data_IF_926631635454
#
_entry.id   IF_926631635454
#
_cell.length_a   1.000
_cell.length_b   1.000
_cell.length_c   1.000
_cell.angle_alpha   90.00
_cell.angle_beta   90.00
_cell.angle_gamma   90.00
#
_symmetry.space_group_name_H-M   'P 1'
#
loop_
_entity.id
_entity.type
_entity.pdbx_description
1 polymer ?
#
# COMPACT_ATOMS: atom_id res chain seq x y z
N UNK A 1 28.81 -22.31 9.24
CA UNK A 1 28.75 -22.76 7.71
C UNK A 1 27.11 -22.33 7.44
N UNK A 2 26.38 -21.16 7.88
CA UNK A 2 24.91 -21.20 7.55
C UNK A 2 24.77 -19.28 7.90
N UNK A 3 25.51 -18.52 7.76
CA UNK A 3 25.77 -17.06 7.85
C UNK A 3 25.25 -16.72 6.56
N UNK A 4 26.32 -17.09 5.26
CA UNK A 4 27.01 -16.79 4.01
C UNK A 4 25.01 -16.67 3.13
N UNK A 5 24.03 -17.13 3.71
CA UNK A 5 23.09 -17.79 2.40
C UNK A 5 22.33 -16.48 2.92
N UNK A 6 21.89 -15.75 4.11
CA UNK A 6 21.23 -14.89 4.07
C UNK A 6 21.68 -13.50 3.50
N UNK A 7 22.75 -13.03 3.46
CA UNK A 7 23.33 -11.71 2.85
C UNK A 7 23.06 -11.84 0.95
N UNK A 8 22.82 -13.05 0.52
CA UNK A 8 22.50 -13.05 -0.64
C UNK A 8 21.27 -13.00 -1.34
N UNK A 9 20.20 -12.93 -0.45
CA UNK A 9 18.53 -12.62 -0.77
C UNK A 9 18.22 -11.03 -0.48
N UNK A 10 19.63 -10.82 0.28
CA UNK A 10 19.33 -8.89 0.03
C UNK A 10 19.75 -8.04 -0.77
N UNK A 11 21.05 -8.76 -1.29
CA UNK A 11 21.45 -8.22 -2.51
C UNK A 11 20.33 -8.34 -3.86
N UNK A 12 19.89 -9.16 -4.21
CA UNK A 12 18.94 -9.95 -5.12
C UNK A 12 17.89 -8.58 -4.79
N UNK A 13 17.07 -8.49 -3.46
CA UNK A 13 16.00 -7.03 -3.72
C UNK A 13 16.06 -5.71 -4.21
N UNK A 14 17.44 -5.72 -3.83
CA UNK A 14 18.40 -3.92 -3.89
C UNK A 14 18.16 -3.73 -5.26
N UNK A 15 19.22 -4.80 -5.82
CA UNK A 15 19.22 -4.21 -7.31
C UNK A 15 17.60 -4.08 -8.12
N UNK A 16 16.93 -4.53 -7.87
CA UNK A 16 15.66 -4.60 -8.89
C UNK A 16 14.90 -2.62 -8.82
N UNK A 17 15.27 -2.40 -8.01
CA UNK A 17 14.39 -1.28 -7.58
C UNK A 17 15.57 0.13 -7.53
N UNK A 18 16.68 0.07 -8.54
CA UNK A 18 17.26 1.14 -8.61
C UNK A 18 17.61 1.44 -10.25
N UNK A 19 17.23 3.00 -10.46
CA UNK A 19 17.38 3.82 -11.56
C UNK A 19 18.35 4.67 -11.75
N UNK A 20 19.60 4.66 -12.29
CA UNK A 20 20.59 5.23 -11.96
C UNK A 20 20.61 6.65 -13.27
N UNK A 21 20.06 7.67 -12.67
CA UNK A 21 20.18 8.98 -12.78
C UNK A 21 21.64 9.70 -12.56
N UNK A 22 22.76 9.74 -13.65
CA UNK A 22 24.37 9.99 -12.78
C UNK A 22 24.58 9.25 -11.55
N UNK A 23 25.06 10.23 -10.80
CA UNK A 23 25.87 9.52 -8.85
C UNK A 23 24.40 9.57 -8.19
N UNK A 24 23.11 9.97 -8.47
CA UNK A 24 21.62 9.53 -7.77
C UNK A 24 21.13 8.14 -7.94
N UNK A 25 20.83 7.55 -6.85
CA UNK A 25 20.03 6.41 -6.52
C UNK A 25 18.82 7.15 -6.44
N UNK A 26 18.01 6.98 -7.55
CA UNK A 26 16.28 6.98 -7.06
C UNK A 26 15.93 5.39 -6.57
N UNK A 27 15.43 5.76 -5.71
CA UNK A 27 14.71 4.12 -4.89
C UNK A 27 13.18 4.22 -5.62
N UNK A 28 12.70 3.44 -6.71
CA UNK A 28 11.21 3.20 -6.77
C UNK A 28 10.29 3.40 -5.32
N UNK A 29 9.60 4.29 -4.99
CA UNK A 29 8.62 3.99 -4.06
C UNK A 29 7.60 2.66 -3.95
N UNK A 30 7.32 2.29 -2.97
CA UNK A 30 6.53 0.78 -2.66
C UNK A 30 5.36 1.35 -2.45
N UNK A 31 4.08 0.51 -3.06
CA UNK A 31 3.21 1.00 -2.29
C UNK A 31 2.47 -0.32 -2.60
N UNK A 32 1.80 -0.46 -1.44
CA UNK A 32 1.25 -2.03 -0.78
C UNK A 32 -0.25 -1.90 -1.30
N UNK A 33 -0.81 -2.79 -1.52
CA UNK A 33 -1.97 -2.97 -1.76
C UNK A 33 -2.77 -3.94 -1.13
N UNK A 34 -3.94 -4.01 0.24
CA UNK A 34 -4.31 -5.36 0.71
C UNK A 34 -5.37 -5.35 0.00
N UNK A 35 -5.61 -6.66 -0.76
CA UNK A 35 -7.06 -6.87 -1.55
C UNK A 35 -7.57 -8.03 -1.49
N UNK A 36 -8.34 -8.69 -0.99
CA UNK A 36 -9.34 -10.18 -0.92
C UNK A 36 -9.01 -10.82 -2.47
N UNK A 37 -9.20 -9.90 -3.70
CA UNK A 37 -9.48 -10.41 -4.82
C UNK A 37 -8.49 -10.00 -5.65
N UNK A 38 -7.34 -10.50 -5.65
CA UNK A 38 -5.63 -10.33 -6.35
C UNK A 38 -5.67 -10.61 -8.20
N UNK A 39 -7.27 -10.98 -8.74
CA UNK A 39 -7.53 -11.06 -10.09
C UNK A 39 -8.61 -10.16 -10.47
N UNK A 40 -8.98 -9.51 -10.12
CA UNK A 40 -10.24 -8.25 -9.73
C UNK A 40 -9.77 -7.50 -11.31
N UNK A 41 -10.37 -7.00 -12.29
CA UNK A 41 -9.96 -6.43 -13.53
C UNK A 41 -9.86 -4.77 -12.54
N UNK A 42 -10.52 -4.38 -11.74
CA UNK A 42 -10.52 -3.29 -10.75
C UNK A 42 -8.78 -3.16 -10.81
N UNK A 43 -8.51 -4.27 -9.97
CA UNK A 43 -6.93 -4.04 -9.30
C UNK A 43 -6.06 -4.04 -10.63
N UNK A 44 -6.35 -4.83 -11.76
CA UNK A 44 -5.15 -4.63 -12.40
C UNK A 44 -5.27 -3.43 -13.02
N UNK A 45 -6.61 -2.42 -13.36
CA UNK A 45 -6.73 -0.99 -13.61
C UNK A 45 -6.37 -0.26 -12.69
N UNK A 46 -5.94 -0.25 -11.64
CA UNK A 46 -5.46 0.37 -10.47
C UNK A 46 -3.74 0.36 -10.77
N UNK A 47 -3.51 -0.91 -10.48
CA UNK A 47 -1.91 -0.94 -10.35
C UNK A 47 -1.32 -0.27 -12.23
N UNK A 48 -2.25 -0.52 -13.21
CA UNK A 48 -1.87 0.22 -14.12
C UNK A 48 -1.83 1.56 -13.89
N UNK A 49 -2.94 2.46 -13.48
CA UNK A 49 -2.71 4.16 -13.45
C UNK A 49 -1.49 4.14 -12.26
N UNK A 50 -1.44 3.27 -10.87
CA UNK A 50 -0.51 4.00 -10.17
C UNK A 50 0.78 3.22 -10.49
N UNK A 51 0.85 2.49 -11.39
CA UNK A 51 2.54 2.36 -11.65
C UNK A 51 3.32 3.24 -12.14
N UNK A 52 2.98 4.58 -12.17
CA UNK A 52 3.71 5.74 -12.44
C UNK A 52 4.15 6.37 -11.31
N UNK A 53 3.71 5.85 -10.41
CA UNK A 53 4.08 6.57 -9.01
C UNK A 53 4.85 5.59 -7.73
N UNK A 54 4.84 4.21 -8.06
CA UNK A 54 6.18 3.52 -7.56
C UNK A 54 5.59 1.59 -8.16
N UNK A 55 6.64 0.74 -7.98
CA UNK A 55 6.27 -0.29 -7.37
C UNK A 55 5.18 -0.61 -6.92
N UNK A 56 4.25 -1.60 -7.51
CA UNK A 56 3.01 -1.84 -6.49
C UNK A 56 3.32 -3.21 -6.27
N UNK A 57 2.53 -3.67 -4.54
CA UNK A 57 2.75 -5.00 -4.12
C UNK A 57 1.16 -5.59 -4.04
N UNK A 58 0.81 -6.12 -4.18
CA UNK A 58 -0.62 -6.81 -3.93
C UNK A 58 -0.42 -8.04 -2.95
N UNK A 59 -1.02 -7.62 -1.47
CA UNK A 59 -1.31 -8.60 -0.62
C UNK A 59 -2.79 -8.99 -0.05
N UNK A 60 -2.60 -10.21 -0.52
CA UNK A 60 -4.13 -10.90 0.55
C UNK A 60 -3.90 -10.53 1.98
N UNK A 61 -5.18 -10.86 2.72
CA UNK A 61 -5.26 -10.61 4.28
C UNK A 61 -4.16 -11.52 4.57
N UNK A 62 -3.94 -12.69 4.15
CA UNK A 62 -3.63 -13.42 5.08
C UNK A 62 -1.93 -13.22 5.19
N UNK A 63 -1.53 -12.94 4.22
CA UNK A 63 0.29 -12.58 4.11
C UNK A 63 0.60 -11.23 4.78
N UNK A 64 -0.16 -10.58 5.39
CA UNK A 64 -0.14 -9.31 6.24
C UNK A 64 0.06 -9.83 7.93
N UNK A 65 -1.02 -10.92 8.23
CA UNK A 65 -1.07 -11.52 9.26
C UNK A 65 0.22 -12.24 9.49
N UNK A 66 0.78 -13.00 8.71
CA UNK A 66 1.95 -13.70 8.69
C UNK A 66 3.38 -13.50 9.08
N UNK A 67 3.02 -12.09 8.39
CA UNK A 67 4.57 -11.25 8.24
C UNK A 67 5.29 -11.33 9.62
N UNK A 68 6.59 -11.58 9.85
CA UNK A 68 6.96 -12.29 11.11
C UNK A 68 8.12 -10.82 11.55
N UNK A 69 7.95 -9.57 11.16
CA UNK A 69 8.46 -8.66 11.36
C UNK A 69 9.87 -8.10 10.73
N UNK A 70 9.62 -8.56 9.41
CA UNK A 70 10.49 -7.92 8.44
C UNK A 70 10.16 -5.96 8.07
N UNK A 71 11.15 -5.32 8.28
CA UNK A 71 10.83 -4.15 7.98
C UNK A 71 10.49 -3.94 6.46
N UNK A 72 8.96 -3.86 5.96
CA UNK A 72 8.49 -3.39 4.68
C UNK A 72 8.87 -2.79 4.61
N UNK A 73 9.58 -2.08 4.04
CA UNK A 73 9.83 -0.57 3.09
C UNK A 73 8.61 -0.04 1.89
N UNK A 74 7.56 0.24 2.97
CA UNK A 74 6.37 0.46 1.82
C UNK A 74 6.27 2.04 2.13
N UNK A 75 6.01 2.94 1.04
CA UNK A 75 5.32 4.39 1.38
C UNK A 75 4.11 4.89 1.83
N UNK A 76 3.50 3.73 0.76
CA UNK A 76 1.61 3.69 1.19
C UNK A 76 1.30 2.69 1.25
N UNK A 77 0.26 2.46 1.88
CA UNK A 77 -0.95 1.19 2.00
C UNK A 77 -2.06 1.71 1.10
N UNK A 78 -2.56 1.08 0.18
CA UNK A 78 -3.90 0.97 -0.14
C UNK A 78 -4.72 -0.03 0.52
N UNK A 79 -5.86 0.40 1.40
CA UNK A 79 -7.02 -1.04 1.94
C UNK A 79 -8.26 -1.07 0.71
N UNK A 80 -8.36 -2.21 0.14
CA UNK A 80 -9.51 -2.21 -0.81
C UNK A 80 -10.42 -2.47 0.50
N UNK A 81 -11.55 -2.33 0.54
CA UNK A 81 -12.63 -1.78 1.39
C UNK A 81 -13.60 -3.21 0.85
N UNK A 82 -13.37 -3.77 0.34
CA UNK A 82 -14.81 -5.06 -0.12
C UNK A 82 -14.15 -6.52 0.10
N UNK A 83 -14.95 -6.92 1.05
CA UNK A 83 -14.88 -8.53 1.30
C UNK A 83 -13.64 -9.21 1.84
N UNK A 84 -13.29 -7.65 3.27
CA UNK A 84 -12.63 -8.19 3.91
C UNK A 84 -13.09 -9.18 5.42
N UNK A 85 -12.22 -9.99 5.92
CA UNK A 85 -12.24 -10.90 6.94
C UNK A 85 -12.92 -9.98 7.96
N UNK A 86 -12.44 -9.15 8.89
CA UNK A 86 -12.51 -7.95 9.42
C UNK A 86 -13.20 -6.49 9.27
N UNK A 87 -13.61 -6.27 10.40
CA UNK A 87 -14.08 -4.85 10.33
C UNK A 87 -12.97 -3.98 9.51
N UNK A 88 -13.77 -3.13 8.57
CA UNK A 88 -12.72 -2.32 7.94
C UNK A 88 -11.93 -1.22 9.05
N UNK A 89 -12.69 -0.91 10.08
CA UNK A 89 -11.99 0.37 10.97
C UNK A 89 -11.05 -0.31 12.00
N UNK A 90 -11.47 -1.74 11.86
CA UNK A 90 -10.33 -2.52 12.93
C UNK A 90 -9.49 -2.81 12.05
N UNK A 91 -9.48 -3.19 10.80
CA UNK A 91 -8.15 -3.39 9.80
C UNK A 91 -7.17 -2.28 10.05
N UNK A 92 -8.16 -1.05 9.56
CA UNK A 92 -7.40 0.16 9.39
C UNK A 92 -6.40 0.80 10.83
N UNK A 93 -6.90 0.31 11.82
CA UNK A 93 -6.49 0.13 13.16
C UNK A 93 -5.43 -0.39 13.44
N UNK A 94 -4.94 -1.71 12.98
CA UNK A 94 -4.22 -2.60 13.12
C UNK A 94 -3.56 -2.19 12.03
N UNK A 95 -3.44 -2.00 11.08
CA UNK A 95 -2.46 -1.67 10.07
C UNK A 95 -1.67 -0.31 10.58
N UNK A 96 -2.13 1.02 11.12
CA UNK A 96 -2.33 1.95 11.51
C UNK A 96 -0.67 2.28 12.55
N UNK A 97 -1.19 1.25 13.33
CA UNK A 97 -0.31 0.78 14.49
C UNK A 97 0.88 -0.46 14.10
N UNK A 98 0.62 -1.26 13.26
CA UNK A 98 1.53 -1.45 12.61
C UNK A 98 2.71 -0.89 12.10
N UNK A 99 2.29 0.26 11.33
CA UNK A 99 2.88 1.01 10.04
C UNK A 99 2.62 2.68 10.19
N UNK A 100 3.13 2.91 11.42
CA UNK A 100 2.43 4.55 12.27
C UNK A 100 3.01 5.38 11.02
N UNK A 101 3.75 5.55 10.32
CA UNK A 101 4.23 6.79 9.61
C UNK A 101 3.76 6.70 7.77
N UNK A 102 3.56 5.33 7.73
CA UNK A 102 2.76 4.80 6.12
C UNK A 102 1.44 5.38 5.58
N UNK A 103 1.23 5.87 5.71
CA UNK A 103 -0.25 6.84 4.64
C UNK A 103 -1.19 5.52 4.43
N UNK A 104 -2.32 5.53 4.90
CA UNK A 104 -3.41 4.28 4.73
C UNK A 104 -4.63 4.93 4.44
N UNK A 105 -4.54 4.86 2.85
CA UNK A 105 -6.09 5.23 1.54
C UNK A 105 -6.51 4.20 1.59
N UNK A 106 -8.34 4.29 1.94
CA UNK A 106 -9.07 3.46 2.45
C UNK A 106 -9.70 3.69 0.59
N UNK A 107 -9.95 2.73 0.11
CA UNK A 107 -10.74 2.45 -1.65
C UNK A 107 -12.25 1.77 -1.66
N UNK A 108 -13.29 2.22 -1.96
CA UNK A 108 -14.46 1.17 -1.79
C UNK A 108 -15.59 1.85 -2.48
N UNK A 109 -16.14 0.79 -3.07
CA UNK A 109 -17.18 0.83 -3.91
C UNK A 109 -18.78 1.50 -3.28
N UNK A 110 -18.28 1.54 -2.14
CA UNK A 110 -20.02 1.71 -1.56
C UNK A 110 -19.75 3.36 -0.17
N UNK A 111 -19.09 4.25 -0.57
CA UNK A 111 -18.56 4.89 0.42
C UNK A 111 -20.11 5.55 1.25
N UNK A 112 -19.88 5.70 2.43
CA UNK A 112 -20.63 6.10 3.27
C UNK A 112 -19.86 6.84 4.51
N UNK A 113 -20.66 8.38 5.02
CA UNK A 113 -19.97 9.13 5.93
C UNK A 113 -19.19 8.31 7.42
N UNK A 114 -20.60 7.28 7.89
CA UNK A 114 -20.52 6.63 8.61
C UNK A 114 -18.98 5.92 8.68
N UNK A 115 -18.58 5.33 7.47
CA UNK A 115 -17.44 4.00 6.95
C UNK A 115 -16.30 5.55 7.28
N UNK A 116 -16.50 6.58 6.41
CA UNK A 116 -15.44 7.20 6.31
C UNK A 116 -15.06 8.00 7.43
N UNK A 117 -15.94 8.28 8.51
CA UNK A 117 -15.75 8.88 9.74
C UNK A 117 -14.96 7.81 10.48
N UNK A 118 -15.00 6.37 10.68
CA UNK A 118 -14.74 5.58 11.65
C UNK A 118 -13.15 4.92 10.86
N UNK A 119 -12.81 4.89 9.83
CA UNK A 119 -11.80 4.44 8.98
C UNK A 119 -10.41 5.85 9.55
N UNK A 120 -10.98 6.90 8.98
CA UNK A 120 -10.29 8.04 9.55
C UNK A 120 -9.91 8.49 11.12
N UNK A 121 -10.89 7.93 11.78
CA UNK A 121 -10.86 8.00 13.41
C UNK A 121 -9.70 6.97 13.46
N UNK A 122 -9.41 5.82 12.78
CA UNK A 122 -8.75 4.71 13.14
C UNK A 122 -7.52 5.10 12.39
N UNK A 123 -7.06 5.82 12.00
CA UNK A 123 -5.95 6.11 11.37
C UNK A 123 -5.35 6.53 10.18
N UNK A 124 -6.64 6.14 9.24
CA UNK A 124 -6.48 6.36 7.74
C UNK A 124 -6.41 7.57 7.31
N UNK A 125 -5.42 7.86 6.22
CA UNK A 125 -4.95 9.31 5.53
C UNK A 125 -6.15 9.77 4.60
N UNK A 126 -6.91 8.53 3.60
CA UNK A 126 -7.94 9.34 3.15
C UNK A 126 -9.06 7.95 2.92
N UNK A 127 -10.17 8.19 2.69
CA UNK A 127 -11.38 7.59 2.31
C UNK A 127 -11.85 7.84 0.69
N UNK A 128 -11.63 6.99 -0.12
CA UNK A 128 -12.15 7.44 -1.48
C UNK A 128 -12.89 6.37 -2.42
N UNK A 129 -13.93 6.55 -3.08
CA UNK A 129 -14.55 6.06 -3.90
C UNK A 129 -13.99 5.32 -4.97
N UNK A 130 -13.70 3.91 -5.53
CA UNK A 130 -12.87 3.04 -6.08
C UNK A 130 -12.93 4.10 -7.86
N UNK A 131 -14.64 4.22 -8.56
CA UNK A 131 -14.17 5.14 -9.23
C UNK A 131 -14.46 6.60 -9.43
N UNK A 132 -13.16 6.98 -8.67
CA UNK A 132 -13.18 8.23 -9.02
C UNK A 132 -11.86 8.03 -10.54
N UNK A 133 -11.87 9.30 -11.18
CA UNK A 133 -11.21 9.51 -12.09
C UNK A 133 -9.35 9.29 -11.70
N UNK A 134 -8.98 9.00 -12.70
CA UNK A 134 -7.70 8.16 -12.62
C UNK A 134 -6.77 9.48 -12.29
N UNK A 135 -6.74 9.97 -12.99
CA UNK A 135 -5.96 11.78 -12.43
C UNK A 135 -5.87 12.09 -10.85
N UNK A 136 -7.53 12.00 -10.34
CA UNK A 136 -7.62 12.48 -9.33
C UNK A 136 -7.15 11.41 -8.01
N UNK A 137 -6.95 10.29 -8.77
CA UNK A 137 -6.80 9.02 -7.55
C UNK A 137 -5.04 9.14 -7.45
N UNK A 138 -4.43 9.49 -9.01
CA UNK A 138 -2.68 10.31 -8.79
C UNK A 138 -2.76 10.70 -8.03
N UNK A 139 -2.88 12.11 -8.32
CA UNK A 139 -3.07 13.51 -7.43
C UNK A 139 -3.24 13.65 -6.18
N UNK A 140 -4.11 12.40 -5.43
CA UNK A 140 -4.16 12.21 -4.30
C UNK A 140 -2.77 11.20 -3.66
N UNK A 141 -2.91 10.32 -4.28
CA UNK A 141 -1.66 9.58 -3.97
C UNK A 141 -0.12 10.16 -4.03
N UNK A 142 -0.24 11.17 -4.73
CA UNK A 142 1.01 11.04 -5.14
C UNK A 142 1.36 12.64 -3.82
N UNK A 143 0.23 13.17 -3.49
CA UNK A 143 0.21 14.43 -2.60
C UNK A 143 0.89 13.62 -1.31
N UNK A 144 -0.19 12.23 -0.46
CA UNK A 144 0.50 11.81 0.31
C UNK A 144 1.89 10.99 0.59
N UNK A 145 2.06 10.62 -0.75
CA UNK A 145 3.83 10.20 -1.08
C UNK A 145 4.80 11.32 -0.40
N UNK A 146 4.19 12.75 -0.81
CA UNK A 146 5.10 13.60 -0.42
C UNK A 146 5.11 14.12 0.58
N UNK A 147 3.59 14.02 1.46
CA UNK A 147 3.42 14.55 3.27
C UNK A 147 2.59 13.68 3.56
N UNK A 148 3.59 12.49 4.11
CA UNK A 148 3.03 11.53 4.77
C UNK A 148 2.24 11.86 6.33
N UNK A 149 1.55 11.22 7.32
CA UNK A 149 0.73 11.81 8.05
C UNK A 149 1.72 11.86 9.35
#
# INVERSE_FOLDING_TARGET
MLVFWQLLTDRQRISANLYQIGDIVVTKKQIAILSNNEHSPWLRHLTEVLGSLGQLIVYGEDMFEEDSGESLDIDMLLVDASGLKMELAERVAWLHGRFPQVPIVVLTSSPTWRRARAVLQAGAADYMRRSLEDERLLARCRSLLHCPP
#
